data_IF_072322129766
#
_entry.id   IF_072322129766
#
_cell.length_a   1.000
_cell.length_b   1.000
_cell.length_c   1.000
_cell.angle_alpha   90.00
_cell.angle_beta   90.00
_cell.angle_gamma   90.00
#
_symmetry.space_group_name_H-M   'P 1'
#
loop_
_entity.id
_entity.type
_entity.pdbx_description
1 polymer ?
#
# COMPACT_ATOMS: atom_id res chain seq x y z
N UNK A 1 19.51 5.51 -0.35
CA UNK A 1 20.03 6.05 -1.62
C UNK A 1 19.22 5.40 -2.47
N UNK A 2 18.45 5.95 -3.89
CA UNK A 2 17.98 5.52 -4.59
C UNK A 2 18.83 5.21 -6.42
N UNK A 3 19.49 4.34 -6.35
CA UNK A 3 20.27 4.38 -8.10
C UNK A 3 19.25 3.75 -9.16
N UNK A 4 19.36 4.70 -10.39
CA UNK A 4 18.94 3.91 -11.28
C UNK A 4 20.01 3.47 -12.38
N UNK A 5 20.52 2.10 -12.09
CA UNK A 5 21.10 1.35 -13.32
C UNK A 5 20.96 0.81 -14.31
N UNK A 6 19.68 1.19 -14.97
CA UNK A 6 19.26 0.36 -16.27
C UNK A 6 19.59 1.21 -17.34
N UNK A 7 21.02 2.28 -17.29
CA UNK A 7 20.98 2.82 -18.50
C UNK A 7 21.66 2.59 -19.44
N UNK A 8 20.37 2.81 -20.28
CA UNK A 8 20.20 2.17 -21.89
C UNK A 8 20.94 3.68 -23.02
N UNK A 9 21.97 3.32 -23.22
CA UNK A 9 22.51 4.29 -24.25
C UNK A 9 22.14 4.00 -25.14
N UNK A 10 20.91 4.88 -25.81
CA UNK A 10 20.25 4.83 -27.24
C UNK A 10 21.01 5.95 -27.89
N UNK A 11 21.89 5.24 -28.92
CA UNK A 11 22.68 6.19 -29.92
C UNK A 11 21.87 6.93 -30.74
N UNK A 12 21.67 8.01 -30.70
CA UNK A 12 21.06 9.88 -30.87
C UNK A 12 20.78 8.94 -33.12
N UNK A 13 18.93 9.43 -33.04
CA UNK A 13 19.32 9.41 -34.01
C UNK A 13 19.38 10.40 -35.44
N UNK A 14 20.15 11.17 -34.73
CA UNK A 14 20.92 12.12 -35.50
C UNK A 14 22.62 11.72 -35.84
N UNK A 15 22.62 10.61 -35.48
CA UNK A 15 24.25 10.47 -35.73
C UNK A 15 24.04 9.41 -36.90
N UNK A 16 24.07 10.75 -38.02
CA UNK A 16 24.69 9.66 -39.56
C UNK A 16 25.86 8.99 -39.35
N UNK A 17 25.34 7.63 -39.63
CA UNK A 17 26.44 6.31 -40.06
C UNK A 17 27.54 7.10 -40.97
N UNK A 18 28.64 7.12 -40.53
CA UNK A 18 29.52 7.16 -41.70
C UNK A 18 30.36 5.94 -42.27
N UNK A 19 29.75 5.93 -42.97
CA UNK A 19 30.12 4.55 -43.84
C UNK A 19 31.37 4.25 -43.64
N UNK A 20 32.25 3.15 -42.85
CA UNK A 20 32.94 2.09 -42.47
C UNK A 20 33.69 2.35 -41.21
N UNK A 21 32.55 2.62 -40.39
CA UNK A 21 32.71 1.99 -38.76
C UNK A 21 32.34 0.63 -38.64
N UNK A 22 33.01 0.34 -37.22
CA UNK A 22 32.34 -0.96 -36.59
C UNK A 22 31.20 -1.10 -36.67
N UNK A 23 30.47 -2.26 -36.91
CA UNK A 23 29.31 -2.55 -36.58
C UNK A 23 29.03 -2.32 -34.59
N UNK A 24 28.12 -1.71 -35.14
CA UNK A 24 27.71 -1.48 -33.15
C UNK A 24 27.68 -2.80 -32.41
N UNK A 25 28.27 -3.42 -31.32
CA UNK A 25 28.10 -4.38 -30.34
C UNK A 25 26.68 -4.50 -30.22
N UNK A 26 26.18 -5.90 -30.41
CA UNK A 26 25.04 -6.12 -30.14
C UNK A 26 24.32 -6.45 -28.80
N UNK A 27 23.19 -5.34 -28.53
CA UNK A 27 23.06 -5.66 -26.88
C UNK A 27 22.94 -6.79 -26.28
N UNK A 28 23.77 -6.64 -25.80
CA UNK A 28 23.75 -8.35 -24.63
C UNK A 28 23.40 -7.64 -23.38
N UNK A 29 22.49 -7.66 -22.26
CA UNK A 29 22.27 -7.53 -20.99
C UNK A 29 21.25 -6.22 -20.68
N UNK A 30 20.13 -7.07 -20.28
CA UNK A 30 18.96 -6.74 -19.82
C UNK A 30 19.53 -4.57 -18.66
N UNK A 31 18.49 -4.05 -18.94
CA UNK A 31 19.09 -2.88 -17.94
C UNK A 31 19.20 -3.33 -16.08
N UNK A 32 20.08 -2.67 -15.51
CA UNK A 32 19.71 -3.54 -14.01
C UNK A 32 19.00 -2.63 -13.30
N UNK A 33 18.45 -3.09 -12.55
CA UNK A 33 16.61 -2.95 -11.81
C UNK A 33 17.07 -1.55 -10.40
N UNK A 34 15.93 -0.72 -10.31
CA UNK A 34 16.20 0.22 -9.40
C UNK A 34 16.73 -0.69 -8.12
N UNK A 35 17.26 0.11 -7.65
CA UNK A 35 18.34 -0.12 -6.06
C UNK A 35 18.03 0.55 -5.31
N UNK A 36 17.64 0.64 -3.76
CA UNK A 36 17.83 0.99 -2.90
C UNK A 36 19.01 0.71 -1.89
N UNK A 37 20.16 1.67 -1.90
CA UNK A 37 21.41 1.68 -0.89
C UNK A 37 21.41 2.31 0.04
N UNK A 38 21.43 1.59 1.26
CA UNK A 38 21.78 2.68 3.14
C UNK A 38 22.87 3.33 2.96
N UNK A 39 23.77 3.80 3.01
CA UNK A 39 25.15 4.50 3.23
C UNK A 39 25.27 5.48 4.13
N UNK A 40 26.11 6.21 5.50
CA UNK A 40 26.52 6.68 6.23
C UNK A 40 27.29 7.62 5.53
N UNK A 41 26.59 9.19 5.41
CA UNK A 41 27.59 10.28 4.41
C UNK A 41 27.69 11.35 5.20
N UNK A 42 28.64 11.58 5.11
CA UNK A 42 28.99 13.38 5.59
C UNK A 42 29.16 14.11 4.59
N UNK A 43 28.87 15.41 4.72
CA UNK A 43 27.93 16.27 4.38
C UNK A 43 28.98 16.90 2.66
N UNK A 44 30.24 16.22 2.68
CA UNK A 44 31.00 16.30 1.48
C UNK A 44 30.76 15.34 0.80
N UNK A 45 30.17 13.95 0.87
CA UNK A 45 30.15 12.70 0.44
C UNK A 45 28.61 13.07 -0.61
N UNK A 46 27.77 13.30 0.50
CA UNK A 46 26.54 13.96 0.27
C UNK A 46 26.58 14.64 -1.16
N UNK A 47 27.03 15.40 -1.23
CA UNK A 47 27.24 16.45 -2.30
C UNK A 47 28.09 15.82 -3.28
N UNK A 48 28.72 14.99 -3.80
CA UNK A 48 29.53 14.11 -4.71
C UNK A 48 28.25 13.15 -5.26
N UNK A 49 27.27 12.16 -4.15
CA UNK A 49 26.50 11.34 -4.38
C UNK A 49 25.84 11.59 -4.94
N UNK A 50 25.32 13.61 -4.75
CA UNK A 50 23.79 13.73 -5.27
C UNK A 50 24.17 14.40 -6.97
N UNK A 51 25.52 14.63 -7.27
CA UNK A 51 26.07 14.72 -8.49
C UNK A 51 26.72 13.55 -9.68
N UNK A 52 26.32 12.03 -8.76
CA UNK A 52 26.07 11.01 -9.97
C UNK A 52 24.82 11.05 -10.72
N UNK A 53 25.11 10.87 -11.78
CA UNK A 53 24.00 10.79 -12.40
C UNK A 53 23.27 9.46 -12.42
N UNK A 54 23.78 8.13 -11.89
CA UNK A 54 23.02 7.21 -11.40
C UNK A 54 21.97 7.23 -10.31
N UNK A 55 22.08 8.01 -9.44
CA UNK A 55 21.58 8.98 -8.58
C UNK A 55 20.19 9.76 -8.54
N UNK A 56 19.01 8.67 -8.27
CA UNK A 56 17.78 9.48 -8.50
C UNK A 56 17.25 10.16 -7.34
N UNK A 57 17.52 9.82 -6.04
CA UNK A 57 17.38 10.82 -5.31
C UNK A 57 17.76 9.98 -3.36
N UNK A 58 17.82 11.15 -2.65
CA UNK A 58 18.92 10.66 -1.38
C UNK A 58 17.74 11.36 -0.23
N UNK A 59 17.85 10.33 0.36
CA UNK A 59 16.75 10.88 1.62
C UNK A 59 17.43 10.59 2.71
N UNK A 60 17.46 11.62 4.09
CA UNK A 60 17.96 10.27 5.40
C UNK A 60 16.80 9.22 5.86
N UNK A 61 16.73 8.62 6.49
CA UNK A 61 16.02 7.09 6.93
C UNK A 61 15.07 8.48 7.86
N UNK A 62 13.96 7.57 7.82
CA UNK A 62 12.56 8.48 8.14
C UNK A 62 12.20 7.28 9.24
N UNK A 63 11.70 7.02 10.05
CA UNK A 63 10.65 6.06 10.93
C UNK A 63 9.37 6.16 10.26
N UNK A 64 8.91 4.82 9.92
CA UNK A 64 7.83 4.54 9.73
C UNK A 64 6.76 3.80 10.74
N UNK A 65 5.77 4.20 10.64
CA UNK A 65 4.90 3.19 11.83
C UNK A 65 3.46 2.59 11.08
N UNK A 66 2.89 1.83 12.07
CA UNK A 66 1.78 1.48 11.79
C UNK A 66 0.51 2.34 12.00
N UNK A 67 0.11 2.42 10.94
CA UNK A 67 -1.39 3.41 11.27
C UNK A 67 -2.43 2.35 12.11
N UNK A 68 -2.06 2.96 13.55
CA UNK A 68 -2.68 2.36 14.38
C UNK A 68 -4.39 1.88 14.03
N UNK A 69 -4.85 0.81 14.66
CA UNK A 69 -6.16 1.03 14.37
C UNK A 69 -7.04 1.62 15.43
N UNK A 70 -7.91 2.28 15.16
CA UNK A 70 -9.09 2.87 16.17
C UNK A 70 -9.71 1.81 16.96
N UNK A 71 -9.16 1.77 18.03
CA UNK A 71 -10.40 0.90 19.16
C UNK A 71 -12.31 1.55 18.85
N UNK A 72 -12.93 0.82 18.35
CA UNK A 72 -14.52 0.94 18.26
C UNK A 72 -15.02 0.71 19.43
N UNK A 73 -16.03 1.17 19.99
CA UNK A 73 -17.03 0.16 20.80
C UNK A 73 -17.76 -1.12 19.82
N UNK A 74 -17.87 -0.46 18.74
CA UNK A 74 -18.39 -1.52 17.80
C UNK A 74 -17.96 -3.01 17.47
N UNK A 75 -16.64 -2.99 17.87
CA UNK A 75 -15.82 -4.67 17.82
C UNK A 75 -16.57 -5.53 17.67
N UNK A 76 -16.84 -6.12 19.10
CA UNK A 76 -17.62 -6.63 19.29
C UNK A 76 -18.81 -6.93 18.96
N UNK A 77 -19.78 -6.10 18.47
CA UNK A 77 -20.69 -6.20 17.49
C UNK A 77 -20.33 -7.10 16.33
N UNK A 78 -19.48 -6.53 15.62
CA UNK A 78 -18.72 -6.26 14.19
C UNK A 78 -18.66 -7.52 14.16
N UNK A 79 -17.61 -8.55 14.46
CA UNK A 79 -17.72 -9.86 15.00
C UNK A 79 -18.75 -11.09 15.39
N UNK A 80 -20.35 -10.24 15.90
CA UNK A 80 -21.11 -11.63 16.32
C UNK A 80 -21.83 -11.15 14.89
N UNK A 81 -21.83 -9.72 14.31
CA UNK A 81 -23.16 -9.85 13.51
C UNK A 81 -21.94 -10.64 12.17
N UNK A 82 -20.78 -10.57 11.95
CA UNK A 82 -19.68 -11.15 11.26
C UNK A 82 -19.84 -13.21 11.25
N UNK A 83 -20.02 -13.24 12.66
CA UNK A 83 -20.70 -14.70 12.49
C UNK A 83 -21.39 -15.27 12.61
N UNK A 84 -22.27 -14.21 12.36
CA UNK A 84 -24.17 -14.80 11.79
C UNK A 84 -24.39 -14.41 10.26
N UNK A 85 -23.26 -14.19 9.72
CA UNK A 85 -23.33 -13.58 8.24
C UNK A 85 -22.65 -14.45 7.06
N UNK A 86 -22.70 -15.10 5.99
CA UNK A 86 -22.00 -15.83 4.85
C UNK A 86 -20.70 -14.75 4.69
N UNK A 87 -20.77 -13.39 4.81
CA UNK A 87 -19.57 -12.76 4.27
C UNK A 87 -19.56 -11.54 5.26
N UNK A 88 -18.65 -11.31 5.31
CA UNK A 88 -18.44 -9.96 6.18
C UNK A 88 -18.92 -8.64 4.97
N UNK A 89 -19.44 -7.11 5.92
CA UNK A 89 -20.44 -6.33 5.69
C UNK A 89 -18.76 -5.75 4.64
N UNK A 90 -18.03 -5.52 4.51
CA UNK A 90 -17.17 -5.29 3.92
C UNK A 90 -16.91 -5.80 2.55
N UNK A 91 -16.79 -6.94 2.06
CA UNK A 91 -16.76 -8.47 1.02
C UNK A 91 -18.20 -7.56 0.66
N UNK A 92 -19.39 -7.55 1.04
CA UNK A 92 -20.21 -6.80 0.51
C UNK A 92 -20.44 -5.88 -0.11
N UNK A 93 -20.02 -4.74 0.39
CA UNK A 93 -20.01 -3.27 0.04
C UNK A 93 -19.12 -3.06 -0.80
N UNK A 94 -17.70 -4.28 -0.95
CA UNK A 94 -17.25 -3.92 -2.57
C UNK A 94 -17.64 -4.78 -3.12
N UNK A 95 -18.92 -5.46 -3.38
CA UNK A 95 -19.72 -6.23 -3.85
C UNK A 95 -18.45 -7.61 -4.50
N UNK A 96 -17.76 -8.14 -4.17
CA UNK A 96 -16.61 -9.59 -3.58
C UNK A 96 -18.01 -10.21 -4.23
N UNK A 97 -19.20 -9.94 -3.09
CA UNK A 97 -19.53 -11.34 -2.81
C UNK A 97 -20.69 -12.15 -3.86
N UNK A 98 -20.90 -11.18 -4.93
CA UNK A 98 -21.74 -11.25 -5.95
C UNK A 98 -20.84 -11.29 -7.01
N UNK A 99 -19.42 -11.08 -7.69
CA UNK A 99 -18.47 -10.74 -8.92
C UNK A 99 -18.10 -12.68 -9.12
N UNK A 100 -18.45 -12.57 -10.45
CA UNK A 100 -17.69 -13.93 -10.71
C UNK A 100 -15.78 -14.07 -10.47
N UNK A 101 -15.48 -13.07 -10.55
CA UNK A 101 -13.68 -12.82 -10.38
C UNK A 101 -13.31 -13.70 -8.71
N UNK A 102 -12.74 -13.83 -8.64
CA UNK A 102 -11.76 -14.59 -7.33
C UNK A 102 -10.25 -14.02 -6.84
N UNK A 103 -9.77 -13.23 -7.81
CA UNK A 103 -8.61 -12.52 -7.84
C UNK A 103 -7.39 -14.12 -8.39
N UNK A 104 -7.90 -14.92 -8.93
CA UNK A 104 -7.11 -16.18 -9.83
C UNK A 104 -6.10 -15.75 -10.63
N UNK A 105 -5.00 -16.12 -10.58
CA UNK A 105 -3.56 -15.83 -10.96
C UNK A 105 -2.93 -14.46 -11.11
N UNK A 106 -2.82 -14.13 -9.80
CA UNK A 106 -2.62 -12.92 -9.25
C UNK A 106 -1.98 -13.13 -8.09
N UNK A 107 -0.45 -12.10 -7.96
CA UNK A 107 0.30 -12.14 -6.97
C UNK A 107 0.30 -10.53 -6.60
N UNK A 108 -0.14 -10.73 -5.42
CA UNK A 108 -0.35 -9.45 -3.85
C UNK A 108 0.65 -9.64 -2.84
N UNK A 109 1.37 -8.86 -2.98
CA UNK A 109 2.34 -8.28 -1.92
C UNK A 109 1.55 -7.61 -0.66
N UNK A 110 1.91 -8.02 0.33
CA UNK A 110 1.51 -7.53 1.78
C UNK A 110 2.51 -6.77 2.52
N UNK A 111 3.14 -5.62 2.21
CA UNK A 111 3.83 -5.20 3.14
C UNK A 111 3.45 -4.56 4.68
N UNK A 112 3.51 -5.06 5.29
CA UNK A 112 3.14 -4.62 6.95
C UNK A 112 4.07 -5.66 8.11
N UNK A 113 3.24 -6.39 9.31
CA UNK A 113 3.68 -6.47 10.04
C UNK A 113 3.92 -7.62 10.17
N UNK A 114 4.01 -8.66 9.19
CA UNK A 114 3.93 -9.82 8.72
C UNK A 114 2.57 -10.78 8.86
N UNK A 115 2.76 -12.38 8.76
CA UNK A 115 2.01 -13.09 8.42
C UNK A 115 1.45 -14.55 9.46
N UNK A 116 0.26 -14.31 10.42
CA UNK A 116 0.40 -15.90 11.02
C UNK A 116 -0.08 -16.61 9.46
N UNK A 117 1.06 -17.65 8.88
CA UNK A 117 1.24 -18.19 7.82
C UNK A 117 0.17 -19.84 8.83
N UNK A 118 0.21 -20.15 9.90
CA UNK A 118 -0.77 -21.21 10.38
C UNK A 118 -1.96 -20.99 10.46
N UNK A 119 -2.71 -19.67 10.03
CA UNK A 119 -3.85 -19.71 10.32
C UNK A 119 -4.63 -19.98 9.39
N UNK A 120 -5.91 -20.48 9.88
CA UNK A 120 -7.07 -21.22 8.93
C UNK A 120 -7.11 -21.04 7.42
N UNK A 121 -7.18 -19.15 7.47
CA UNK A 121 -7.98 -18.10 6.67
C UNK A 121 -7.21 -17.93 5.45
N UNK A 122 -5.36 -18.83 5.73
CA UNK A 122 -4.85 -18.87 4.36
C UNK A 122 -4.21 -20.18 3.98
N UNK A 123 -5.10 -20.81 4.09
CA UNK A 123 -4.94 -22.71 3.65
C UNK A 123 -4.75 -22.92 2.28
N UNK A 124 -4.26 -23.62 1.27
CA UNK A 124 -4.00 -23.50 -0.31
C UNK A 124 -3.22 -22.07 -0.42
N UNK A 125 -2.78 -21.16 0.12
CA UNK A 125 -1.71 -19.87 -0.22
C UNK A 125 -0.82 -20.05 -0.19
N UNK A 126 0.09 -20.10 -1.15
CA UNK A 126 1.73 -20.13 -1.15
C UNK A 126 2.11 -18.93 -0.65
N UNK A 127 2.62 -19.32 0.71
CA UNK A 127 3.37 -17.36 1.31
C UNK A 127 4.57 -17.83 1.30
N UNK A 128 5.30 -16.55 0.28
CA UNK A 128 6.73 -16.22 0.33
C UNK A 128 6.93 -15.36 1.45
N UNK A 129 7.56 -15.46 2.42
CA UNK A 129 7.45 -14.45 3.52
C UNK A 129 9.74 -13.99 3.40
N UNK A 130 9.55 -12.29 3.69
CA UNK A 130 10.91 -12.09 4.06
C UNK A 130 10.60 -10.96 5.38
N UNK A 131 11.64 -10.96 5.41
CA UNK A 131 11.60 -9.86 7.08
C UNK A 131 12.80 -8.89 6.19
N UNK A 132 12.21 -7.33 6.28
CA UNK A 132 12.99 -6.11 6.40
C UNK A 132 12.93 -5.02 7.34
N UNK A 133 11.88 -5.82 9.19
CA UNK A 133 12.28 -4.55 10.21
C UNK A 133 12.89 -5.43 11.19
N UNK A 134 13.74 -6.14 10.99
CA UNK A 134 14.87 -7.07 11.89
C UNK A 134 13.75 -7.77 12.86
N UNK A 135 13.00 -8.17 13.05
CA UNK A 135 12.23 -8.84 14.09
C UNK A 135 12.29 -10.42 13.77
N UNK A 136 12.48 -10.82 12.66
CA UNK A 136 12.33 -11.98 11.92
C UNK A 136 10.55 -12.58 11.12
N UNK A 137 10.44 -13.37 10.50
CA UNK A 137 9.52 -13.63 9.85
C UNK A 137 8.15 -13.74 10.64
N UNK A 138 6.78 -13.77 10.50
CA UNK A 138 6.11 -14.08 11.18
C UNK A 138 5.31 -12.63 11.56
N UNK A 139 3.99 -12.84 12.26
CA UNK A 139 3.38 -11.60 12.56
C UNK A 139 2.82 -12.06 14.49
N UNK A 140 3.85 -11.05 15.27
CA UNK A 140 3.33 -11.34 16.88
C UNK A 140 2.69 -9.88 17.01
N UNK A 141 2.62 -9.07 15.74
CA UNK A 141 1.59 -7.55 15.90
C UNK A 141 0.67 -8.29 15.76
N UNK A 142 -0.18 -8.84 14.58
CA UNK A 142 -1.09 -9.21 14.02
C UNK A 142 -2.14 -8.55 13.29
N UNK A 143 -1.42 -7.19 12.40
CA UNK A 143 -2.02 -6.21 11.95
C UNK A 143 -2.40 -6.66 10.42
N UNK A 144 -0.91 -7.34 9.78
CA UNK A 144 -0.70 -7.81 9.02
C UNK A 144 -0.99 -9.06 8.37
N UNK A 145 -1.36 -10.23 9.23
CA UNK A 145 -2.53 -11.08 9.63
C UNK A 145 -4.15 -10.46 8.45
N UNK A 146 -4.05 -9.44 9.87
CA UNK A 146 -5.84 -8.68 9.11
C UNK A 146 -5.99 -7.92 7.84
N UNK A 147 -5.05 -7.74 7.49
CA UNK A 147 -5.19 -7.16 6.08
C UNK A 147 -4.63 -8.17 5.13
N UNK A 148 -4.07 -9.15 5.26
CA UNK A 148 -4.09 -10.20 4.40
C UNK A 148 -5.41 -10.79 4.67
N UNK A 149 -5.99 -11.27 5.60
CA UNK A 149 -6.75 -11.74 5.59
C UNK A 149 -8.21 -11.70 4.64
N UNK A 150 -8.50 -10.04 4.97
CA UNK A 150 -9.25 -8.54 4.34
C UNK A 150 -8.95 -9.14 2.71
N UNK A 151 -7.82 -8.94 2.01
CA UNK A 151 -6.98 -9.30 0.86
C UNK A 151 -8.38 -10.76 0.23
N UNK A 152 -7.32 -11.49 0.78
CA UNK A 152 -7.27 -12.95 0.60
C UNK A 152 -7.37 -14.16 1.21
N UNK A 153 -8.17 -13.93 2.43
CA UNK A 153 -8.54 -15.50 3.26
C UNK A 153 -9.80 -15.81 2.62
N UNK A 154 -9.62 -16.98 3.21
CA UNK A 154 -10.42 -18.13 3.03
C UNK A 154 -11.38 -17.57 4.40
N UNK A 155 -12.71 -18.21 3.41
CA UNK A 155 -14.14 -18.71 4.86
C UNK A 155 -12.88 -18.90 6.28
N UNK A 156 -13.33 -18.40 7.42
CA UNK A 156 -12.95 -19.15 8.61
C UNK A 156 -14.80 -19.20 9.24
N UNK A 157 -15.16 -20.36 10.23
CA UNK A 157 -15.95 -21.11 10.42
C UNK A 157 -17.46 -20.36 9.58
N UNK A 158 -17.02 -20.34 8.23
CA UNK A 158 -17.92 -20.35 8.02
C UNK A 158 -18.62 -18.63 7.21
N UNK A 159 -17.52 -17.51 7.35
CA UNK A 159 -17.64 -16.45 7.12
C UNK A 159 -16.78 -16.50 6.59
N UNK A 160 -17.29 -15.76 5.16
CA UNK A 160 -15.72 -15.19 4.33
C UNK A 160 -15.25 -13.73 4.29
N UNK A 161 -14.14 -13.58 4.51
CA UNK A 161 -13.01 -12.30 4.69
C UNK A 161 -12.80 -11.75 3.91
N UNK A 162 -12.29 -12.82 2.90
CA UNK A 162 -11.66 -12.10 2.03
C UNK A 162 -12.31 -11.41 0.68
N UNK A 163 -11.80 -10.78 0.01
CA UNK A 163 -12.42 -10.09 -1.22
C UNK A 163 -11.99 -10.58 -2.47
N UNK A 164 -10.67 -11.17 -2.28
CA UNK A 164 -10.08 -11.36 -3.58
C UNK A 164 -9.53 -13.47 -2.84
N UNK A 165 -10.42 -14.43 -2.56
CA UNK A 165 -10.25 -16.10 -1.71
C UNK A 165 -9.49 -16.66 -2.82
N UNK A 166 -9.25 -16.37 -4.47
CA UNK A 166 -8.88 -16.91 -5.78
C UNK A 166 -7.42 -16.88 -5.03
N UNK A 167 -7.15 -15.90 -5.08
CA UNK A 167 -5.40 -14.97 -4.83
C UNK A 167 -4.34 -16.61 -4.48
N UNK A 168 -3.74 -17.39 -5.14
CA UNK A 168 -3.34 -18.60 -4.33
C UNK A 168 -1.36 -18.55 -4.58
N UNK A 169 -0.97 -17.71 -4.37
CA UNK A 169 0.32 -16.75 -4.34
C UNK A 169 0.04 -15.40 -3.19
N UNK A 170 0.95 -15.16 -2.14
CA UNK A 170 1.33 -14.17 -1.90
C UNK A 170 2.53 -13.88 -1.52
N UNK A 171 3.04 -12.48 -1.58
CA UNK A 171 4.26 -12.20 -1.08
C UNK A 171 3.80 -11.35 0.24
N UNK A 172 4.40 -11.52 1.48
CA UNK A 172 4.48 -10.92 2.76
C UNK A 172 6.19 -10.30 3.29
N UNK A 173 5.82 -9.32 2.99
CA UNK A 173 7.38 -8.64 3.12
C UNK A 173 6.58 -7.35 4.90
N UNK A 174 7.91 -8.10 5.67
CA UNK A 174 7.72 -7.45 6.74
C UNK A 174 8.77 -6.75 7.09
N UNK A 175 7.53 -5.06 6.82
CA UNK A 175 8.58 -3.91 7.14
C UNK A 175 8.33 -3.47 8.02
N UNK A 176 7.25 -3.73 8.86
CA UNK A 176 7.49 -3.22 10.49
C UNK A 176 7.21 -4.33 11.69
N UNK A 177 7.68 -3.74 12.70
CA UNK A 177 8.25 -4.48 13.41
C UNK A 177 7.28 -5.39 14.38
N UNK A 178 7.64 -6.27 15.62
CA UNK A 178 6.60 -6.80 16.10
C UNK A 178 6.02 -5.88 17.32
N UNK A 179 6.43 -4.56 17.38
CA UNK A 179 6.20 -3.01 18.58
C UNK A 179 5.41 -2.44 17.21
N UNK A 180 5.02 -2.98 15.67
CA UNK A 180 4.75 -1.74 14.77
C UNK A 180 5.42 -0.76 14.45
N UNK A 181 6.81 -0.36 14.70
CA UNK A 181 7.75 0.45 14.29
C UNK A 181 8.26 0.16 12.97
N UNK A 182 8.81 0.67 11.84
CA UNK A 182 9.19 0.62 11.02
C UNK A 182 10.03 1.60 10.78
N UNK A 183 11.27 1.78 9.62
CA UNK A 183 11.63 2.95 8.61
C UNK A 183 11.29 2.90 7.53
N UNK A 184 12.20 3.91 6.31
CA UNK A 184 11.93 3.76 5.34
C UNK A 184 12.94 3.04 4.59
N UNK A 185 13.96 2.31 5.21
CA UNK A 185 14.70 1.61 4.66
C UNK A 185 14.34 0.31 4.10
N UNK A 186 13.85 -0.42 5.39
CA UNK A 186 13.07 -1.59 5.88
C UNK A 186 11.70 -1.91 4.49
N UNK A 187 10.87 -0.26 4.15
CA UNK A 187 10.28 -0.02 3.08
C UNK A 187 10.13 -0.42 1.96
N UNK A 188 11.07 0.14 1.62
CA UNK A 188 11.69 0.28 -0.02
C UNK A 188 12.70 -0.94 -0.38
N UNK A 189 13.26 -1.39 0.54
CA UNK A 189 13.46 -2.95 -0.03
C UNK A 189 12.60 -3.86 0.25
N UNK A 190 11.54 -4.02 1.00
CA UNK A 190 10.32 -4.93 0.65
C UNK A 190 9.74 -4.73 -0.39
N UNK A 191 9.52 -3.06 -0.75
CA UNK A 191 8.75 -2.93 -2.14
C UNK A 191 9.73 -3.33 -3.39
N UNK A 192 10.79 -2.88 -3.10
CA UNK A 192 11.99 -3.34 -4.50
C UNK A 192 11.84 -5.08 -4.39
N UNK A 193 12.20 -5.82 -3.46
CA UNK A 193 11.86 -7.27 -3.24
C UNK A 193 10.79 -7.37 -4.14
N UNK A 194 9.30 -7.14 -3.49
CA UNK A 194 7.83 -7.51 -4.45
C UNK A 194 7.77 -7.06 -5.80
N UNK A 195 8.80 -5.94 -5.91
CA UNK A 195 8.23 -6.04 -7.64
C UNK A 195 9.27 -6.82 -8.55
N UNK A 196 10.36 -7.41 -7.56
CA UNK A 196 11.61 -8.18 -8.36
C UNK A 196 10.86 -9.60 -8.08
N UNK A 197 9.81 -10.05 -7.22
CA UNK A 197 9.00 -11.44 -7.14
C UNK A 197 7.76 -11.50 -7.91
N UNK A 198 7.48 -10.08 -8.53
CA UNK A 198 6.24 -9.80 -9.94
C UNK A 198 5.16 -9.67 -9.30
N UNK A 199 5.11 -9.18 -7.94
CA UNK A 199 3.80 -8.85 -7.33
C UNK A 199 2.69 -7.36 -8.46
N UNK A 200 1.99 -8.19 -8.69
CA UNK A 200 0.66 -7.09 -9.27
C UNK A 200 0.01 -6.66 -8.49
N UNK A 201 -0.02 -6.70 -7.59
CA UNK A 201 -0.44 -5.40 -6.72
C UNK A 201 0.10 -5.36 -5.18
N UNK A 202 0.22 -4.40 -4.89
CA UNK A 202 1.44 -4.27 -3.40
C UNK A 202 0.47 -2.78 -2.70
N UNK A 203 0.22 -3.99 -0.92
CA UNK A 203 -0.55 -3.24 -0.02
C UNK A 203 0.41 -2.88 0.89
N UNK A 204 -0.02 -1.46 1.16
CA UNK A 204 0.51 -0.57 2.25
C UNK A 204 -0.29 -0.01 3.05
N UNK A 205 -0.35 -0.80 4.72
CA UNK A 205 -1.35 -0.14 5.43
C UNK A 205 -0.66 0.53 6.63
N UNK A 206 0.18 1.53 6.45
CA UNK A 206 1.73 1.96 7.37
C UNK A 206 1.39 3.27 6.93
N UNK A 207 2.05 4.49 8.05
CA UNK A 207 2.57 5.77 7.54
C UNK A 207 3.79 6.27 7.76
N UNK A 208 4.27 7.29 7.38
CA UNK A 208 5.25 8.12 8.15
C UNK A 208 5.37 8.63 9.16
N UNK A 209 6.31 8.25 10.10
CA UNK A 209 6.15 8.70 11.54
C UNK A 209 6.87 10.26 11.33
N UNK A 210 6.01 11.36 10.69
CA UNK A 210 6.72 12.73 11.13
C UNK A 210 6.65 12.95 12.94
N UNK A 211 5.78 12.93 13.42
CA UNK A 211 5.84 13.24 14.85
C UNK A 211 6.73 12.36 15.53
N UNK A 212 7.05 10.97 15.57
CA UNK A 212 7.96 10.21 16.15
C UNK A 212 9.32 10.55 15.93
N UNK A 213 9.48 11.06 14.67
CA UNK A 213 10.49 11.29 14.19
C UNK A 213 11.56 12.54 14.97
N UNK A 214 10.21 13.86 14.70
CA UNK A 214 10.44 15.28 15.98
C UNK A 214 10.42 15.01 17.13
N UNK A 215 10.05 14.07 18.09
CA UNK A 215 10.02 13.39 19.59
C UNK A 215 11.40 12.50 19.59
N UNK A 216 11.38 12.02 18.91
CA UNK A 216 13.15 11.22 18.82
C UNK A 216 14.56 12.28 18.78
N UNK A 217 14.26 13.31 18.06
CA UNK A 217 15.31 14.58 17.91
C UNK A 217 15.14 15.00 19.06
N UNK A 218 13.68 15.86 19.79
CA UNK A 218 13.80 16.43 20.87
C UNK A 218 14.35 15.78 21.60
N UNK A 219 14.08 14.01 22.17
CA UNK A 219 14.93 13.11 23.45
C UNK A 219 16.25 13.06 22.94
N UNK A 220 17.25 13.16 21.70
CA UNK A 220 18.50 13.47 21.90
C UNK A 220 19.11 15.11 21.83
N UNK A 221 18.19 15.69 22.46
CA UNK A 221 18.58 17.51 22.99
C UNK A 221 18.25 18.83 22.14
N UNK A 222 17.49 18.31 20.96
CA UNK A 222 17.55 19.25 20.06
C UNK A 222 16.59 19.70 20.54
N UNK A 223 16.05 21.81 20.01
CA UNK A 223 15.15 22.31 20.38
C UNK A 223 14.19 22.13 19.35
N UNK A 224 12.63 21.91 20.20
CA UNK A 224 11.54 21.05 19.15
C UNK A 224 11.40 22.14 17.46
N UNK A 225 11.31 23.15 17.47
CA UNK A 225 11.15 24.17 16.37
C UNK A 225 12.77 23.61 15.58
N UNK A 226 13.64 23.18 16.16
CA UNK A 226 14.90 22.72 15.03
C UNK A 226 14.66 21.42 14.53
N UNK A 227 13.73 20.21 15.69
CA UNK A 227 13.56 19.47 15.40
C UNK A 227 12.56 19.02 14.59
N UNK A 228 11.74 19.64 14.75
CA UNK A 228 10.40 19.61 13.40
C UNK A 228 10.63 20.36 12.03
N UNK A 229 11.66 20.78 11.96
CA UNK A 229 12.02 21.29 10.91
C UNK A 229 13.19 20.53 10.13
N UNK A 230 13.89 19.56 10.82
CA UNK A 230 15.01 18.43 10.01
C UNK A 230 13.67 17.65 9.88
N UNK A 231 12.65 16.91 10.54
CA UNK A 231 11.78 15.58 10.55
C UNK A 231 10.79 16.09 9.11
N UNK A 232 11.13 17.81 8.65
CA UNK A 232 9.96 18.24 7.48
C UNK A 232 11.00 18.28 6.17
N UNK A 233 12.11 18.49 6.85
CA UNK A 233 13.16 18.31 5.61
C UNK A 233 13.23 16.78 5.15
N UNK A 234 13.58 15.61 5.98
CA UNK A 234 13.60 14.26 6.02
C UNK A 234 12.35 14.14 4.98
N UNK A 235 10.73 14.32 5.46
CA UNK A 235 9.72 13.92 4.90
C UNK A 235 9.74 14.18 3.70
N UNK A 236 9.83 15.48 3.13
CA UNK A 236 10.05 15.97 1.88
C UNK A 236 11.09 15.35 0.86
N UNK A 237 12.26 15.12 1.88
CA UNK A 237 12.97 14.05 1.43
C UNK A 237 12.54 12.74 0.60
N UNK A 238 12.18 11.83 1.39
CA UNK A 238 11.28 10.77 1.61
C UNK A 238 10.28 10.85 0.29
N UNK A 239 9.41 11.76 0.05
CA UNK A 239 8.17 11.95 -0.76
C UNK A 239 8.89 12.19 -2.08
N UNK A 240 9.92 12.66 -2.19
CA UNK A 240 10.53 13.07 -3.31
C UNK A 240 11.29 11.29 -3.94
N UNK A 241 12.20 11.08 -2.99
CA UNK A 241 12.68 9.42 -3.26
C UNK A 241 11.26 8.38 -3.81
N UNK A 242 10.25 8.40 -2.84
CA UNK A 242 9.01 7.78 -3.14
C UNK A 242 8.14 8.24 -4.68
N UNK A 243 8.45 9.12 -4.93
CA UNK A 243 7.97 9.32 -6.38
C UNK A 243 9.35 9.22 -7.36
N UNK A 244 10.16 9.18 -7.36
CA UNK A 244 11.53 8.78 -8.50
C UNK A 244 11.20 7.14 -8.64
N UNK A 245 11.19 6.31 -7.34
CA UNK A 245 10.92 4.80 -7.22
C UNK A 245 9.93 4.79 -7.87
N UNK A 246 8.46 5.35 -7.88
CA UNK A 246 7.14 4.80 -8.37
C UNK A 246 7.57 5.65 -9.80
N UNK A 247 7.93 6.39 -10.17
CA UNK A 247 8.70 6.92 -11.70
C UNK A 247 9.33 5.49 -12.56
N UNK A 248 10.29 5.14 -11.68
CA UNK A 248 10.66 3.65 -11.73
C UNK A 248 9.51 2.32 -11.86
N UNK A 249 9.20 2.45 -11.32
CA UNK A 249 8.00 1.28 -11.08
C UNK A 249 7.04 1.22 -12.57
N UNK A 250 6.27 3.25 -12.63
CA UNK A 250 5.67 3.15 -14.18
C UNK A 250 6.24 2.15 -15.21
N UNK A 251 7.88 2.80 -14.81
CA UNK A 251 8.72 3.00 -16.50
C UNK A 251 8.75 1.76 -16.54
N UNK A 252 8.99 0.79 -15.73
CA UNK A 252 9.10 -0.71 -15.95
C UNK A 252 7.58 -1.53 -16.47
N UNK A 253 6.23 -1.19 -16.03
CA UNK A 253 4.92 -1.19 -16.53
C UNK A 253 4.83 -0.64 -17.89
N UNK A 254 5.90 0.07 -18.82
CA UNK A 254 5.79 0.63 -20.06
C UNK A 254 6.42 -0.88 -20.92
N UNK A 255 6.93 -1.73 -19.99
CA UNK A 255 7.98 -3.06 -21.12
C UNK A 255 7.32 -3.82 -20.29
N UNK A 256 6.33 -4.23 -19.51
CA UNK A 256 5.66 -5.56 -18.34
C UNK A 256 3.94 -5.33 -17.70
N UNK A 257 3.84 -5.90 -17.32
CA UNK A 257 2.28 -5.86 -16.50
C UNK A 257 2.18 -4.30 -15.81
N UNK A 258 3.06 -4.47 -15.09
CA UNK A 258 3.34 -3.36 -13.85
C UNK A 258 3.15 -3.98 -12.57
N UNK A 259 2.71 -2.68 -11.86
CA UNK A 259 1.90 -2.93 -10.42
C UNK A 259 1.31 -1.92 -9.73
N UNK A 260 0.20 -2.19 -9.15
CA UNK A 260 -0.44 -1.35 -8.78
C UNK A 260 -0.52 -1.30 -7.19
N UNK A 261 -0.20 0.01 -6.63
CA UNK A 261 0.44 0.14 -5.83
C UNK A 261 -0.56 1.06 -4.97
N UNK A 262 -0.87 0.29 -3.14
CA UNK A 262 -2.44 1.03 -3.13
C UNK A 262 -1.80 1.24 -1.68
N UNK A 263 -2.13 2.46 -0.70
CA UNK A 263 -1.88 2.93 0.82
C UNK A 263 -2.96 3.17 1.37
N UNK A 264 -2.86 3.32 2.66
CA UNK A 264 -3.67 3.95 3.81
C UNK A 264 -3.70 5.24 3.76
N UNK A 265 -4.68 6.25 4.11
CA UNK A 265 -4.71 7.48 3.28
C UNK A 265 -3.96 7.81 5.40
N UNK A 266 -3.96 7.38 6.23
CA UNK A 266 -3.85 7.65 7.55
C UNK A 266 -4.84 8.05 8.57
N UNK A 267 -4.58 7.90 9.88
CA UNK A 267 -5.95 7.91 10.99
C UNK A 267 -5.72 9.20 11.73
N UNK A 268 -5.47 10.31 11.10
CA UNK A 268 -4.85 11.50 12.16
C UNK A 268 -6.09 12.42 12.21
N UNK A 269 -7.36 12.28 11.36
CA UNK A 269 -7.90 13.60 11.33
C UNK A 269 -9.00 13.35 12.70
N UNK A 270 -9.28 14.25 13.05
CA UNK A 270 -9.87 14.47 14.26
C UNK A 270 -11.33 14.95 14.21
N UNK A 271 -12.28 14.86 13.60
CA UNK A 271 -13.49 15.09 12.42
C UNK A 271 -14.29 15.66 13.83
N UNK A 272 -14.23 15.24 14.60
CA UNK A 272 -15.00 15.48 16.17
C UNK A 272 -14.87 16.43 16.64
N UNK A 273 -14.05 17.11 16.55
CA UNK A 273 -13.56 17.87 17.71
C UNK A 273 -13.70 19.76 17.04
N UNK A 274 -13.97 19.31 15.97
CA UNK A 274 -14.49 20.26 14.84
C UNK A 274 -14.32 20.61 12.98
N UNK A 275 -14.73 21.56 12.52
CA UNK A 275 -14.91 21.53 11.25
C UNK A 275 -12.95 21.57 10.56
N UNK A 276 -12.36 21.93 11.42
CA UNK A 276 -11.07 22.60 10.61
C UNK A 276 -10.06 21.00 11.13
N UNK A 277 -10.49 20.19 12.01
CA UNK A 277 -9.67 19.49 12.75
C UNK A 277 -9.64 18.02 11.36
N UNK A 278 -9.01 18.54 10.27
CA UNK A 278 -8.69 16.94 9.32
C UNK A 278 -7.56 17.36 8.67
N UNK A 279 -7.46 16.21 8.26
CA UNK A 279 -5.87 15.69 8.04
C UNK A 279 -5.41 15.17 6.20
N UNK A 280 -4.86 15.96 5.64
CA UNK A 280 -5.10 15.17 4.21
C UNK A 280 -3.74 14.24 4.05
N UNK A 281 -4.16 13.49 3.54
CA UNK A 281 -3.15 12.03 2.75
C UNK A 281 -1.82 12.32 3.11
N UNK A 282 -1.88 11.24 3.96
CA UNK A 282 0.20 11.12 4.29
C UNK A 282 0.75 10.36 3.52
N UNK A 283 2.12 10.42 3.90
CA UNK A 283 3.28 9.34 2.48
C UNK A 283 2.99 8.07 3.22
N UNK A 284 3.38 6.85 2.73
CA UNK A 284 3.48 6.76 1.10
C UNK A 284 2.29 6.89 0.68
N UNK A 285 0.67 6.92 0.89
CA UNK A 285 -0.29 7.19 0.04
C UNK A 285 -0.18 8.47 -0.98
N UNK A 286 0.53 9.94 -0.27
CA UNK A 286 0.39 10.64 -1.38
C UNK A 286 1.74 11.01 -2.19
N UNK A 287 2.20 9.74 -2.34
CA UNK A 287 3.12 9.77 -3.21
C UNK A 287 2.78 9.38 -4.99
N UNK A 288 2.83 10.13 -5.69
CA UNK A 288 2.74 10.10 -7.39
C UNK A 288 2.83 8.45 -7.77
N UNK A 289 1.36 7.84 -8.00
CA UNK A 289 1.10 6.70 -8.38
C UNK A 289 1.01 5.53 -7.66
N UNK A 290 0.74 5.89 -6.18
CA UNK A 290 0.05 5.28 -5.09
C UNK A 290 -1.61 5.35 -5.19
N UNK A 291 -2.13 4.34 -5.19
CA UNK A 291 -3.89 4.45 -5.15
C UNK A 291 -3.74 4.94 -3.31
N UNK A 292 -4.09 6.61 -2.69
CA UNK A 292 -4.30 6.22 -1.73
C UNK A 292 -6.02 5.55 -1.26
N UNK A 293 -5.63 5.54 -0.21
CA UNK A 293 -7.07 5.04 0.06
C UNK A 293 -7.89 5.43 1.44
N UNK A 294 -9.00 6.23 1.51
CA UNK A 294 -9.85 6.77 2.46
C UNK A 294 -10.93 5.34 3.45
N UNK A 295 -11.36 6.03 4.39
CA UNK A 295 -12.18 4.51 5.20
C UNK A 295 -13.88 4.89 5.64
N UNK A 296 -14.22 4.17 4.75
CA UNK A 296 -15.72 4.52 4.88
C UNK A 296 -16.21 3.47 6.36
N UNK A 297 -17.58 4.25 6.77
CA UNK A 297 -18.24 3.03 7.76
C UNK A 297 -19.61 3.14 7.52
N UNK A 298 -20.42 2.24 8.39
CA UNK A 298 -21.66 1.61 7.86
C UNK A 298 -22.21 2.97 8.80
N UNK A 299 -23.66 3.93 8.20
CA UNK A 299 -24.34 4.67 9.25
C UNK A 299 -24.41 4.41 10.28
N UNK A 300 -24.38 4.83 11.67
CA UNK A 300 -25.53 4.44 12.67
C UNK A 300 -26.69 4.42 12.75
N UNK A 301 -27.34 5.58 11.67
CA UNK A 301 -28.86 5.87 11.15
C UNK A 301 -29.25 5.00 9.92
N UNK A 302 -28.56 3.83 9.49
CA UNK A 302 -29.13 3.30 8.12
C UNK A 302 -28.90 3.90 7.11
N UNK A 303 -28.80 5.10 6.91
CA UNK A 303 -28.60 6.08 5.67
C UNK A 303 -27.39 6.20 4.94
N UNK A 304 -27.01 4.79 4.75
CA UNK A 304 -25.96 4.90 3.57
C UNK A 304 -24.71 4.48 4.35
N UNK A 305 -23.61 4.44 3.69
CA UNK A 305 -21.80 4.73 4.13
C UNK A 305 -21.75 6.36 4.28
N UNK A 306 -20.50 6.45 5.52
CA UNK A 306 -20.13 8.11 5.82
C UNK A 306 -18.94 8.07 6.06
N UNK A 307 -17.82 8.41 5.73
CA UNK A 307 -16.23 8.69 5.78
C UNK A 307 -16.47 8.04 7.54
N UNK A 308 -15.24 7.92 7.67
CA UNK A 308 -14.95 7.13 8.98
C UNK A 308 -14.28 8.80 9.87
N UNK A 309 -14.70 8.97 11.19
CA UNK A 309 -13.95 10.31 11.28
C UNK A 309 -12.72 10.70 12.07
N UNK A 310 -12.04 9.51 11.94
CA UNK A 310 -10.61 9.30 11.95
C UNK A 310 -9.84 9.78 10.43
N UNK A 311 -10.63 9.47 9.62
CA UNK A 311 -9.96 9.29 7.87
C UNK A 311 -9.98 10.32 7.70
N UNK A 312 -8.06 10.26 6.97
CA UNK A 312 -7.97 11.74 6.55
C UNK A 312 -8.39 11.88 5.00
N UNK A 313 -7.89 13.25 4.71
CA UNK A 313 -8.48 13.82 3.31
C UNK A 313 -8.25 13.74 2.12
N UNK A 314 -8.66 13.85 0.93
CA UNK A 314 -8.43 13.72 -0.18
C UNK A 314 -7.38 11.96 -0.46
N UNK A 315 -8.29 10.94 -0.16
CA UNK A 315 -8.16 9.84 -0.67
C UNK A 315 -8.20 9.93 -2.48
N UNK A 316 -7.77 9.09 -2.94
CA UNK A 316 -7.86 8.44 -4.23
C UNK A 316 -9.35 7.86 -4.51
N UNK A 317 -9.69 6.99 -3.32
CA UNK A 317 -10.70 6.12 -3.31
C UNK A 317 -10.99 5.78 -1.87
N UNK A 318 -12.22 5.32 -1.54
CA UNK A 318 -12.48 5.38 -0.64
C UNK A 318 -13.04 3.15 -0.85
N UNK A 319 -12.77 2.72 0.76
CA UNK A 319 -13.27 1.51 0.81
C UNK A 319 -13.52 1.13 2.61
N UNK A 320 -14.50 -0.37 3.21
CA UNK A 320 -14.49 -0.40 4.27
C UNK A 320 -13.45 -0.25 5.59
N UNK A 321 -13.76 0.40 5.90
CA UNK A 321 -12.17 0.63 7.42
C UNK A 321 -12.67 0.78 8.74
N UNK A 322 -14.24 0.55 8.78
CA UNK A 322 -14.70 0.61 10.41
C UNK A 322 -15.51 -0.46 10.81
N UNK A 323 -15.06 -0.97 11.50
CA UNK A 323 -15.63 -2.82 11.94
C UNK A 323 -15.23 -3.80 10.96
N UNK A 324 -14.11 -3.86 10.65
CA UNK A 324 -13.65 -4.56 9.34
C UNK A 324 -13.36 -5.88 10.56
N UNK A 325 -13.81 -6.96 10.36
CA UNK A 325 -13.76 -8.45 10.44
C UNK A 325 -12.68 -8.91 9.51
N UNK A 326 -11.56 -9.44 10.34
CA UNK A 326 -10.89 -10.49 9.00
C UNK A 326 -9.91 -10.78 10.07
N UNK A 327 -8.67 -11.93 9.26
CA UNK A 327 -7.87 -12.71 10.41
C UNK A 327 -7.14 -12.29 11.42
N UNK A 328 -7.47 -12.96 12.57
CA UNK A 328 -6.90 -12.54 13.65
C UNK A 328 -5.14 -13.55 14.10
N UNK A 329 -4.46 -13.35 14.29
CA UNK A 329 -2.89 -13.95 14.95
C UNK A 329 -3.20 -14.75 15.74
N UNK A 330 -2.71 -15.92 16.35
CA UNK A 330 -3.30 -16.84 16.89
C UNK A 330 -4.42 -17.76 16.71
N UNK A 331 -5.29 -17.54 15.72
CA UNK A 331 -6.20 -18.13 15.55
C UNK A 331 -7.66 -17.59 15.76
N UNK A 332 -9.19 -17.66 15.19
CA UNK A 332 -9.81 -16.76 14.94
C UNK A 332 -10.29 -15.49 13.88
N UNK A 333 -11.27 -15.00 13.88
CA UNK A 333 -11.64 -13.58 13.70
C UNK A 333 -11.43 -12.44 14.31
N UNK A 334 -10.99 -11.44 14.23
CA UNK A 334 -11.57 -10.03 14.98
C UNK A 334 -11.84 -8.93 13.57
N UNK A 335 -12.42 -7.42 14.87
CA UNK A 335 -12.66 -6.44 13.88
C UNK A 335 -12.09 -5.36 14.61
N UNK A 336 -11.26 -4.46 13.33
CA UNK A 336 -10.22 -3.62 13.37
C UNK A 336 -11.11 -2.40 12.63
N UNK A 337 -10.91 -1.07 13.09
CA UNK A 337 -10.86 -0.25 12.24
C UNK A 337 -9.71 0.70 11.73
N UNK A 338 -9.84 1.28 10.77
CA UNK A 338 -8.43 2.06 10.09
C UNK A 338 -8.56 2.04 8.42
N UNK A 339 -8.04 3.10 8.10
CA UNK A 339 -7.61 3.81 6.87
C UNK A 339 -6.79 2.13 6.37
N UNK A 340 -6.29 1.61 7.36
CA UNK A 340 -5.38 0.22 7.14
C UNK A 340 -5.83 -0.74 6.63
N UNK A 341 -7.18 -0.92 6.97
CA UNK A 341 -8.61 -1.98 6.98
C UNK A 341 -9.60 -1.68 5.61
N UNK A 342 -9.40 -0.20 4.94
CA UNK A 342 -10.12 0.09 3.83
C UNK A 342 -9.02 -0.70 2.65
N UNK A 343 -7.75 -0.28 2.98
CA UNK A 343 -6.59 -0.66 1.95
C UNK A 343 -6.82 -2.07 1.61
N UNK A 344 -6.72 -2.81 2.16
CA UNK A 344 -6.73 -4.29 1.62
C UNK A 344 -8.15 -4.42 1.03
N UNK A 345 -9.11 -4.02 1.22
CA UNK A 345 -10.11 -3.82 0.39
C UNK A 345 -10.16 -3.51 -1.04
N UNK A 346 -9.27 -2.43 -1.64
CA UNK A 346 -9.11 -1.36 -1.98
C UNK A 346 -7.62 -2.85 -3.26
N UNK A 347 -6.88 -3.41 -2.36
CA UNK A 347 -5.99 -4.53 -2.73
C UNK A 347 -6.47 -5.51 -3.43
N UNK A 348 -7.52 -6.44 -2.66
CA UNK A 348 -8.35 -7.40 -3.26
C UNK A 348 -9.07 -6.84 -4.44
N UNK A 349 -10.02 -5.93 -4.58
CA UNK A 349 -10.34 -5.55 -5.52
C UNK A 349 -9.37 -4.77 -6.98
N UNK A 350 -8.04 -4.71 -6.57
CA UNK A 350 -7.34 -4.32 -7.56
C UNK A 350 -7.16 -6.28 -8.24
N UNK A 351 -6.78 -6.96 -7.01
CA UNK A 351 -6.58 -8.44 -7.69
C UNK A 351 -7.99 -9.08 -8.64
N UNK A 352 -8.80 -8.56 -8.32
CA UNK A 352 -10.55 -9.05 -8.99
C UNK A 352 -10.12 -8.40 -10.20
N UNK A 353 -9.76 -6.86 -10.42
CA UNK A 353 -9.77 -6.10 -11.67
C UNK A 353 -8.17 -6.91 -12.14
N UNK A 354 -6.97 -7.58 -11.82
CA UNK A 354 -6.31 -7.99 -12.48
C UNK A 354 -7.21 -9.24 -13.59
N UNK A 355 -7.30 -10.12 -12.69
CA UNK A 355 -7.93 -11.49 -13.35
C UNK A 355 -8.80 -11.11 -14.57
N UNK A 356 -10.25 -9.98 -14.47
CA UNK A 356 -11.14 -9.80 -15.11
C UNK A 356 -9.79 -9.09 -16.29
N UNK A 357 -9.11 -8.31 -16.04
CA UNK A 357 -8.54 -7.30 -17.10
C UNK A 357 -7.95 -8.97 -17.77
N UNK A 358 -6.99 -9.66 -17.35
CA UNK A 358 -5.99 -11.13 -18.30
C UNK A 358 -6.88 -11.45 -19.12
N UNK A 359 -8.40 -11.73 -18.37
CA UNK A 359 -9.30 -12.85 -19.50
C UNK A 359 -10.05 -12.04 -20.24
N UNK A 360 -9.94 -10.46 -20.46
CA UNK A 360 -9.85 -9.62 -21.43
C UNK A 360 -9.14 -9.26 -22.75
N UNK A 361 -9.82 -8.86 -23.93
CA UNK A 361 -8.85 -8.28 -25.17
C UNK A 361 -7.92 -6.62 -24.93
N UNK A 362 -8.07 -6.74 -23.67
CA UNK A 362 -7.09 -5.37 -23.70
C UNK A 362 -5.78 -5.48 -23.30
N UNK A 363 -5.09 -4.69 -23.50
CA UNK A 363 -3.66 -5.07 -22.18
C UNK A 363 -3.51 -5.02 -20.99
N UNK A 364 -2.79 -6.13 -20.60
CA UNK A 364 -2.53 -6.77 -18.71
C UNK A 364 -1.86 -5.73 -18.84
N UNK A 365 -2.18 -4.66 -18.26
CA UNK A 365 -1.22 -3.76 -17.94
C UNK A 365 -1.71 -2.86 -16.33
N UNK A 366 -0.86 -2.57 -15.31
CA UNK A 366 -1.63 -1.97 -14.33
C UNK A 366 -1.98 -0.52 -14.60
N UNK A 367 -2.06 0.11 -15.68
CA UNK A 367 -2.64 1.09 -15.91
C UNK A 367 -3.66 0.80 -16.52
N UNK A 368 -4.22 -0.13 -17.42
CA UNK A 368 -5.64 -0.49 -17.35
C UNK A 368 -6.17 -0.76 -16.11
N UNK A 369 -5.74 -1.98 -15.08
CA UNK A 369 -5.92 -2.12 -14.15
C UNK A 369 -7.16 -1.07 -13.11
N UNK A 370 -6.02 -0.24 -12.88
CA UNK A 370 -5.99 1.28 -12.35
C UNK A 370 -7.10 2.21 -12.46
N UNK A 371 -7.32 2.07 -14.46
CA UNK A 371 -8.50 3.12 -14.82
C UNK A 371 -9.47 2.20 -14.78
N UNK A 372 -9.71 1.14 -14.51
CA UNK A 372 -10.95 0.43 -14.44
C UNK A 372 -11.61 0.63 -12.88
N UNK A 373 -10.24 0.15 -11.92
CA UNK A 373 -10.63 0.67 -10.83
C UNK A 373 -11.21 1.55 -10.16
N UNK A 374 -10.69 2.72 -10.43
CA UNK A 374 -11.10 4.39 -10.10
C UNK A 374 -12.22 4.63 -11.12
N UNK A 375 -12.55 4.22 -12.21
CA UNK A 375 -13.95 4.15 -12.89
C UNK A 375 -14.97 3.46 -12.26
N UNK A 376 -14.82 2.51 -12.18
CA UNK A 376 -15.81 1.37 -11.72
C UNK A 376 -16.62 1.74 -10.22
N UNK A 377 -15.85 3.04 -9.60
CA UNK A 377 -16.32 3.14 -8.31
C UNK A 377 -17.39 3.75 -8.45
N UNK A 378 -17.87 3.78 -7.18
CA UNK A 378 -19.45 4.19 -6.68
C UNK A 378 -20.18 5.14 -5.94
N UNK A 379 -20.64 5.89 -6.19
CA UNK A 379 -20.99 6.89 -4.56
C UNK A 379 -22.63 6.58 -4.49
N UNK A 380 -23.50 5.98 -5.24
CA UNK A 380 -24.43 5.66 -4.88
C UNK A 380 -24.80 4.91 -3.12
N UNK A 381 -24.25 3.95 -2.59
CA UNK A 381 -23.83 3.86 -1.31
C UNK A 381 -24.00 5.18 0.03
N UNK A 382 -23.04 5.85 -0.72
CA UNK A 382 -22.66 7.09 0.42
C UNK A 382 -23.98 7.58 0.68
N UNK A 383 -24.09 8.46 2.00
CA UNK A 383 -25.00 8.65 2.46
C UNK A 383 -25.24 10.23 1.92
N UNK A 384 -25.79 11.54 1.96
CA UNK A 384 -26.27 12.23 1.29
C UNK A 384 -25.21 13.51 2.06
N UNK A 385 -24.30 14.17 1.54
CA UNK A 385 -23.16 15.11 2.00
C UNK A 385 -21.84 14.66 2.41
N UNK A 386 -21.99 13.59 2.15
CA UNK A 386 -20.46 12.93 2.16
C UNK A 386 -19.60 13.56 0.76
N UNK A 387 -18.63 14.94 1.04
CA UNK A 387 -18.01 15.88 0.68
C UNK A 387 -16.63 14.61 -0.43
N UNK A 388 -17.11 15.22 -1.91
CA UNK A 388 -16.02 14.66 -2.60
C UNK A 388 -14.28 15.28 -2.13
N UNK A 389 -13.50 15.51 -1.27
CA UNK A 389 -13.00 15.91 -0.49
C UNK A 389 -12.29 14.56 0.24
N UNK A 390 -13.16 14.07 1.08
CA UNK A 390 -12.91 13.06 2.36
C UNK A 390 -13.19 11.94 1.71
N UNK A 391 -14.12 11.11 0.31
CA UNK A 391 -14.23 9.84 -0.13
C UNK A 391 -13.51 9.77 -1.60
N UNK A 392 -13.07 10.82 -2.01
CA UNK A 392 -12.29 10.60 -3.49
C UNK A 392 -12.75 10.20 -5.00
N UNK A 393 -12.90 9.56 -5.51
CA UNK A 393 -14.19 9.26 -6.52
C UNK A 393 -14.88 7.88 -6.44
N UNK A 394 -15.06 7.51 -4.72
CA UNK A 394 -16.20 6.82 -4.11
C UNK A 394 -16.16 5.58 -3.64
N UNK A 395 -16.78 4.61 -3.28
CA UNK A 395 -16.47 3.56 -3.21
C UNK A 395 -16.30 2.67 -3.94
N UNK A 396 -14.83 1.97 -3.92
CA UNK A 396 -14.14 0.69 -4.69
C UNK A 396 -15.17 -0.44 -5.21
N UNK A 397 -15.40 -0.84 -6.06
CA UNK A 397 -16.01 -2.17 -6.53
C UNK A 397 -15.80 -2.96 -7.32
N UNK A 398 -15.94 -4.71 -7.13
CA UNK A 398 -15.54 -5.40 -7.48
C UNK A 398 -15.75 -5.74 -8.94
N UNK A 399 -15.42 -6.16 -10.01
CA UNK A 399 -15.52 -6.00 -11.63
C UNK A 399 -17.41 -6.72 -12.05
#
# INVERSE_FOLDING_TARGET
MLRDLSGVRTASPLESARPGGPVPPQVSGAGSEPHVEVVELGKHELRAVSRDPEVRAVAPVMPTTLIQPVEDAADGRAEAEAAAAAATWGVKAVGADVTTRTGADTIVAVLDTGIDAGHPAFTGVTLLQEDFSGSGVGDKQGHGTHCAGTIFGRAVEGTRIGVAPGVSRALIGKVLADDGSGDTEGLLRGMEWALNQGAQVISMSLGFDFPGMVQRLVDMGRQPRFATSLALEAYRANLRLFDALMRMVAARGAVGPGTVVVAAAGNESERQSGPDAEIAVSLPAAAEGVIAVGALAQSPTGNGLVVAPFSNTFPQVSAPGVGVVSARSGGGLRSLSGTSMATPHVAGVAALWWEDVLKSPVPAAASTVTARLLAGAVVSPLASGVDVADRGVGLVRAP
#
